data_IF_370249908125
#
_entry.id   IF_370249908125
#
_cell.length_a   1.000
_cell.length_b   1.000
_cell.length_c   1.000
_cell.angle_alpha   90.00
_cell.angle_beta   90.00
_cell.angle_gamma   90.00
#
_symmetry.space_group_name_H-M   'P 1'
#
loop_
_entity.id
_entity.type
_entity.pdbx_description
1 polymer ?
#
# COMPACT_ATOMS: atom_id res chain seq x y z
N UNK A 1 -71.74 -9.71 2.24
CA UNK A 1 -70.25 -9.39 1.66
C UNK A 1 -69.38 -10.27 3.09
N UNK A 2 -69.06 -10.95 3.11
CA UNK A 2 -68.11 -11.23 4.01
C UNK A 2 -67.03 -10.10 4.26
N UNK A 3 -66.35 -9.68 5.33
CA UNK A 3 -65.54 -8.70 5.58
C UNK A 3 -64.15 -9.29 5.23
N UNK A 4 -63.63 -8.85 4.14
CA UNK A 4 -61.98 -9.40 4.33
C UNK A 4 -61.01 -8.68 5.14
N UNK A 5 -61.11 -8.74 6.13
CA UNK A 5 -59.69 -9.01 7.28
C UNK A 5 -58.83 -9.16 6.58
N UNK A 6 -57.75 -8.27 6.93
CA UNK A 6 -56.53 -8.61 6.28
C UNK A 6 -56.10 -9.12 7.10
N UNK A 7 -55.53 -10.43 7.20
CA UNK A 7 -54.62 -11.02 8.01
C UNK A 7 -53.78 -10.40 8.49
N UNK A 8 -52.99 -9.40 8.97
CA UNK A 8 -51.96 -8.84 9.03
C UNK A 8 -50.92 -9.56 10.42
N UNK A 9 -49.72 -10.17 9.32
CA UNK A 9 -48.80 -11.51 9.94
C UNK A 9 -47.79 -10.87 10.73
N UNK A 10 -46.96 -10.34 11.75
CA UNK A 10 -46.14 -9.40 12.19
C UNK A 10 -45.02 -10.32 11.65
N UNK A 11 -43.76 -9.33 10.29
CA UNK A 11 -42.69 -9.96 10.44
C UNK A 11 -41.61 -10.22 11.28
N UNK A 12 -41.28 -11.28 11.74
CA UNK A 12 -40.17 -11.25 12.37
C UNK A 12 -38.70 -11.00 11.51
N UNK A 13 -38.00 -9.06 12.07
CA UNK A 13 -36.91 -8.55 11.14
C UNK A 13 -35.33 -9.24 12.02
N UNK A 14 -35.74 -9.99 12.92
CA UNK A 14 -34.55 -11.16 13.97
C UNK A 14 -33.93 -11.99 13.01
N UNK A 15 -34.86 -12.90 11.85
CA UNK A 15 -34.10 -13.80 10.82
C UNK A 15 -33.76 -13.64 9.61
N UNK A 16 -32.17 -14.06 9.45
CA UNK A 16 -31.87 -13.77 8.64
C UNK A 16 -30.63 -14.87 8.01
N UNK A 17 -30.51 -16.03 8.84
CA UNK A 17 -30.17 -17.35 8.15
C UNK A 17 -31.48 -17.95 6.99
N UNK A 18 -31.09 -18.82 5.65
CA UNK A 18 -31.84 -20.06 5.27
C UNK A 18 -32.88 -20.20 6.01
N UNK A 19 -32.86 -21.31 6.91
CA UNK A 19 -33.64 -22.44 7.41
C UNK A 19 -34.52 -21.25 8.42
N UNK A 20 -34.11 -20.08 8.72
CA UNK A 20 -34.82 -19.48 10.05
C UNK A 20 -36.31 -18.79 8.99
N UNK A 21 -35.32 -17.90 7.43
CA UNK A 21 -36.26 -16.93 6.58
C UNK A 21 -37.05 -18.37 5.98
N UNK A 22 -36.58 -19.22 5.68
CA UNK A 22 -37.57 -20.48 4.94
C UNK A 22 -38.84 -20.89 5.87
N UNK A 23 -38.41 -20.94 6.84
CA UNK A 23 -39.74 -20.95 8.17
C UNK A 23 -40.67 -20.29 8.37
N UNK A 24 -40.21 -18.64 8.36
CA UNK A 24 -40.73 -17.76 8.17
C UNK A 24 -41.90 -17.45 6.87
N UNK A 25 -41.03 -17.87 6.11
CA UNK A 25 -41.80 -17.58 4.63
C UNK A 25 -43.10 -18.24 4.20
N UNK A 26 -42.80 -19.81 5.16
CA UNK A 26 -43.66 -20.93 5.20
C UNK A 26 -44.92 -20.79 6.23
N UNK A 27 -44.58 -20.61 7.00
CA UNK A 27 -45.65 -19.92 7.94
C UNK A 27 -46.73 -18.93 7.60
N UNK A 28 -45.67 -17.56 6.50
CA UNK A 28 -46.65 -16.82 6.13
C UNK A 28 -47.66 -17.62 4.82
N UNK A 29 -47.16 -18.68 4.19
CA UNK A 29 -47.91 -18.82 3.01
C UNK A 29 -49.00 -20.10 3.58
N UNK A 30 -48.62 -20.78 4.74
CA UNK A 30 -49.93 -21.37 5.15
C UNK A 30 -50.57 -20.45 5.53
N UNK A 31 -50.75 -19.63 6.47
CA UNK A 31 -51.43 -18.46 6.72
C UNK A 31 -52.38 -17.54 5.81
N UNK A 32 -51.78 -17.30 4.53
CA UNK A 32 -52.62 -16.27 3.67
C UNK A 32 -52.76 -17.17 2.73
N UNK A 33 -52.45 -18.23 2.30
CA UNK A 33 -52.66 -19.10 0.81
C UNK A 33 -53.45 -20.31 1.22
N UNK A 34 -54.41 -20.51 2.42
CA UNK A 34 -54.66 -22.13 2.66
C UNK A 34 -55.33 -22.76 1.67
N UNK A 35 -56.10 -22.12 0.72
CA UNK A 35 -57.71 -22.60 0.09
C UNK A 35 -56.55 -22.49 -1.60
N UNK A 36 -55.52 -21.96 -1.71
CA UNK A 36 -54.82 -21.67 -2.93
C UNK A 36 -53.53 -22.67 -3.04
N UNK A 37 -52.89 -23.26 -2.09
CA UNK A 37 -51.42 -23.71 -1.85
C UNK A 37 -51.54 -24.92 -0.87
N UNK A 38 -51.79 -25.70 -0.66
CA UNK A 38 -51.59 -27.29 0.10
C UNK A 38 -50.18 -27.80 0.01
N UNK A 39 -49.75 -27.60 -0.93
CA UNK A 39 -48.62 -28.91 -1.38
C UNK A 39 -47.43 -28.28 -0.63
N UNK A 40 -46.70 -29.02 0.90
CA UNK A 40 -45.83 -28.20 1.00
C UNK A 40 -44.50 -29.21 1.25
N UNK A 41 -44.62 -30.49 0.27
CA UNK A 41 -43.61 -31.08 0.38
C UNK A 41 -42.42 -30.63 -0.32
N UNK A 42 -41.33 -31.46 0.17
CA UNK A 42 -39.98 -31.04 0.21
C UNK A 42 -39.56 -31.04 -1.78
N UNK A 43 -40.24 -31.72 -2.16
CA UNK A 43 -40.54 -31.67 -3.60
C UNK A 43 -41.17 -31.10 -4.43
N UNK A 44 -42.06 -30.39 -3.82
CA UNK A 44 -43.09 -28.95 -4.43
C UNK A 44 -42.53 -28.14 -5.55
N UNK A 45 -43.29 -27.85 -6.19
CA UNK A 45 -42.81 -26.05 -6.84
C UNK A 45 -42.77 -24.95 -5.50
N UNK A 46 -44.14 -25.37 -4.64
CA UNK A 46 -44.09 -24.54 -4.16
C UNK A 46 -42.63 -24.11 -2.94
N UNK A 47 -42.09 -25.18 -2.35
CA UNK A 47 -40.82 -25.34 -1.96
C UNK A 47 -39.74 -24.81 -2.16
N UNK A 48 -39.94 -25.38 -3.74
CA UNK A 48 -38.78 -25.02 -4.21
C UNK A 48 -38.29 -23.11 -4.50
N UNK A 49 -39.75 -22.91 -4.95
CA UNK A 49 -39.80 -21.40 -5.01
C UNK A 49 -39.37 -20.82 -3.58
N UNK A 50 -39.93 -21.42 -2.33
CA UNK A 50 -39.42 -20.25 -1.01
C UNK A 50 -37.99 -21.01 -1.03
N UNK A 51 -37.38 -22.14 -1.11
CA UNK A 51 -35.90 -22.45 -0.69
C UNK A 51 -35.23 -21.12 -1.66
N UNK A 52 -35.33 -21.12 -3.24
CA UNK A 52 -34.87 -19.87 -4.00
C UNK A 52 -34.83 -18.65 -3.42
N UNK A 53 -36.44 -18.06 -2.75
CA UNK A 53 -36.63 -16.64 -2.11
C UNK A 53 -35.52 -16.69 -0.67
N UNK A 54 -35.96 -17.88 0.03
CA UNK A 54 -34.59 -17.81 1.16
C UNK A 54 -33.34 -17.91 0.83
N UNK A 55 -32.69 -18.02 -0.24
CA UNK A 55 -31.42 -18.20 -0.61
C UNK A 55 -31.07 -16.94 -0.85
N UNK A 56 -31.30 -16.13 -1.65
CA UNK A 56 -31.57 -14.56 -2.14
C UNK A 56 -32.02 -14.07 -0.86
N UNK A 57 -32.44 -14.39 0.17
CA UNK A 57 -32.71 -13.26 1.70
C UNK A 57 -31.13 -13.61 1.88
N UNK A 58 -30.96 -14.78 2.62
CA UNK A 58 -29.55 -15.21 3.38
C UNK A 58 -28.59 -14.57 2.57
N UNK A 59 -28.36 -14.31 1.67
CA UNK A 59 -27.66 -14.09 0.83
C UNK A 59 -27.21 -12.36 0.97
N UNK A 60 -29.00 -11.53 0.69
CA UNK A 60 -28.72 -10.40 1.34
C UNK A 60 -28.31 -10.02 2.38
N UNK A 61 -29.15 -10.71 3.35
CA UNK A 61 -28.40 -10.27 4.50
C UNK A 61 -27.23 -10.16 4.98
N UNK A 62 -26.53 -11.23 4.49
CA UNK A 62 -24.87 -11.17 4.49
C UNK A 62 -24.42 -9.83 4.13
N UNK A 63 -24.53 -9.83 2.93
CA UNK A 63 -24.26 -8.51 1.92
C UNK A 63 -24.52 -7.51 2.86
N UNK A 64 -25.47 -6.85 3.58
CA UNK A 64 -26.08 -5.50 4.74
C UNK A 64 -25.33 -5.75 5.49
N UNK A 65 -25.21 -6.54 6.24
CA UNK A 65 -24.04 -6.81 7.69
C UNK A 65 -22.93 -6.59 7.33
N UNK A 66 -22.47 -6.88 6.35
CA UNK A 66 -20.82 -6.80 5.72
C UNK A 66 -20.53 -5.41 5.54
N UNK A 67 -21.90 -4.65 4.95
CA UNK A 67 -21.49 -3.32 4.39
C UNK A 67 -21.47 -2.71 5.32
N UNK A 68 -22.54 -2.72 6.71
CA UNK A 68 -22.45 -1.75 7.58
C UNK A 68 -21.58 -2.24 8.54
N UNK A 69 -21.03 -3.02 8.65
CA UNK A 69 -19.72 -3.58 9.32
C UNK A 69 -18.53 -2.85 8.79
N UNK A 70 -18.63 -2.42 7.44
CA UNK A 70 -17.19 -1.67 6.68
C UNK A 70 -17.41 -0.18 6.42
N UNK A 71 -19.00 0.15 7.03
CA UNK A 71 -19.12 1.75 6.36
C UNK A 71 -18.54 2.35 8.41
N UNK A 72 -18.57 1.64 9.04
CA UNK A 72 -17.47 2.22 10.52
C UNK A 72 -16.43 1.74 10.92
N UNK A 73 -15.35 2.75 10.64
CA UNK A 73 -14.37 2.25 11.53
C UNK A 73 -13.90 0.95 12.72
N UNK A 74 -14.80 1.56 13.33
CA UNK A 74 -14.61 0.15 14.19
C UNK A 74 -15.03 -1.14 14.74
N UNK A 75 -15.98 -1.22 13.38
CA UNK A 75 -16.32 -2.64 12.75
C UNK A 75 -16.01 -2.99 11.55
N UNK A 76 -15.27 -2.15 11.17
CA UNK A 76 -14.56 -2.53 9.78
C UNK A 76 -13.45 -3.60 9.54
N UNK A 77 -13.13 -4.85 8.33
CA UNK A 77 -12.57 -5.24 8.34
C UNK A 77 -11.38 -5.47 7.07
N UNK A 78 -11.91 -4.85 6.09
CA UNK A 78 -11.03 -4.72 5.87
C UNK A 78 -9.88 -3.47 5.33
N UNK A 79 -8.97 -3.61 5.35
CA UNK A 79 -7.73 -2.94 5.31
C UNK A 79 -8.05 -1.64 4.59
N UNK A 80 -7.90 -1.64 3.48
CA UNK A 80 -8.74 -0.50 2.65
C UNK A 80 -9.36 0.60 2.89
N UNK A 81 -10.58 -0.12 3.55
CA UNK A 81 -11.88 0.48 4.70
C UNK A 81 -11.43 1.42 5.51
N UNK A 82 -11.00 0.98 6.38
CA UNK A 82 -9.90 1.63 7.37
C UNK A 82 -9.13 2.40 7.26
N UNK A 83 -8.53 2.37 6.46
CA UNK A 83 -7.28 3.28 5.32
C UNK A 83 -8.24 4.65 5.37
N UNK A 84 -9.03 4.42 4.47
CA UNK A 84 -10.24 5.83 4.05
C UNK A 84 -10.77 6.33 5.45
N UNK A 85 -11.50 5.55 6.16
CA UNK A 85 -11.86 5.60 7.49
C UNK A 85 -10.53 6.80 8.13
N UNK A 86 -9.68 5.98 8.16
CA UNK A 86 -8.69 6.97 8.64
C UNK A 86 -8.32 8.27 8.13
N UNK A 87 -8.26 8.46 7.07
CA UNK A 87 -7.91 9.48 5.71
C UNK A 87 -8.65 10.48 6.30
N UNK A 88 -10.33 10.41 6.37
CA UNK A 88 -10.88 11.15 6.82
C UNK A 88 -10.69 12.16 7.80
N UNK A 89 -10.21 10.92 9.22
CA UNK A 89 -9.94 11.24 10.21
C UNK A 89 -8.55 12.45 10.25
N UNK A 90 -8.21 12.36 8.96
CA UNK A 90 -6.42 13.48 8.94
C UNK A 90 -5.42 12.26 8.98
N UNK A 91 -5.40 10.74 9.41
CA UNK A 91 -4.17 9.64 9.16
C UNK A 91 -3.79 9.29 8.01
N UNK A 92 -3.34 9.54 7.57
CA UNK A 92 -2.37 9.43 6.19
C UNK A 92 -1.37 8.34 6.88
N UNK A 93 -1.76 7.30 6.02
CA UNK A 93 -0.96 6.05 6.05
C UNK A 93 -0.07 5.82 4.58
N UNK A 94 1.44 5.52 5.80
CA UNK A 94 2.69 6.29 5.11
C UNK A 94 3.50 4.49 5.12
N UNK A 95 2.65 3.51 4.59
CA UNK A 95 3.10 2.59 4.06
C UNK A 95 4.60 1.86 4.26
N UNK A 96 4.70 1.25 3.79
CA UNK A 96 6.32 1.08 4.34
C UNK A 96 7.46 1.80 4.46
N UNK A 97 8.07 2.18 5.32
CA UNK A 97 9.14 3.13 5.54
C UNK A 97 10.43 2.85 5.42
N UNK A 98 10.81 3.95 4.67
CA UNK A 98 12.12 3.70 4.08
C UNK A 98 13.63 3.94 4.94
N UNK A 99 14.43 2.71 5.37
CA UNK A 99 15.91 2.73 5.72
C UNK A 99 17.08 3.46 5.28
N UNK A 100 16.75 4.21 6.70
CA UNK A 100 18.43 5.74 6.57
C UNK A 100 18.98 5.35 7.05
N UNK A 101 19.92 6.05 6.68
CA UNK A 101 21.47 5.55 6.86
C UNK A 101 22.66 6.36 6.76
N UNK A 102 24.07 6.72 6.98
CA UNK A 102 25.00 7.24 6.71
C UNK A 102 26.21 6.20 6.47
N UNK A 103 26.75 6.40 4.99
CA UNK A 103 27.95 5.76 4.41
C UNK A 103 28.88 6.61 4.50
N UNK A 104 30.30 6.04 4.70
CA UNK A 104 31.80 6.81 4.54
C UNK A 104 32.12 6.44 3.38
N UNK A 105 32.50 7.64 2.78
CA UNK A 105 32.86 7.34 1.33
C UNK A 105 34.44 7.62 1.05
N UNK A 106 35.44 6.93 0.25
CA UNK A 106 36.65 7.37 0.43
C UNK A 106 37.14 7.28 -0.81
N UNK A 107 37.56 8.51 -1.60
CA UNK A 107 38.00 8.60 -2.78
C UNK A 107 39.48 9.14 -2.14
N UNK A 108 40.82 8.19 -3.44
CA UNK A 108 41.96 8.56 -4.02
C UNK A 108 42.15 9.27 -4.38
N UNK A 109 42.55 10.40 -4.28
CA UNK A 109 43.09 11.88 -5.04
C UNK A 109 44.37 11.94 -5.52
N UNK A 110 45.36 12.59 -6.68
CA UNK A 110 46.88 12.78 -6.11
C UNK A 110 47.45 13.36 -5.25
N UNK A 111 48.46 13.85 -5.40
CA UNK A 111 49.26 15.10 -4.51
C UNK A 111 49.41 16.06 -5.65
N UNK A 112 49.16 17.21 -5.18
CA UNK A 112 49.46 18.43 -5.84
C UNK A 112 50.84 18.32 -6.43
N UNK A 113 51.40 19.74 -7.11
CA UNK A 113 52.49 19.58 -8.26
C UNK A 113 53.59 20.31 -6.70
N UNK A 114 52.83 20.82 -5.91
CA UNK A 114 53.80 21.43 -4.81
C UNK A 114 54.16 20.50 -3.63
N UNK A 115 53.31 19.02 -3.70
CA UNK A 115 53.79 18.26 -2.86
C UNK A 115 52.85 18.39 -1.36
N UNK A 116 52.53 19.53 -1.14
CA UNK A 116 51.62 19.64 -0.04
C UNK A 116 49.97 19.76 0.06
N UNK A 117 49.70 18.26 0.12
CA UNK A 117 48.44 18.20 0.11
C UNK A 117 47.99 17.77 -1.14
N UNK A 118 46.30 17.08 -1.06
CA UNK A 118 45.64 17.01 -2.62
C UNK A 118 45.35 17.35 -3.48
N UNK A 119 45.60 17.79 -5.08
CA UNK A 119 44.88 18.01 -5.98
C UNK A 119 43.69 18.10 -5.86
N UNK A 120 43.00 19.30 -5.17
CA UNK A 120 41.62 19.10 -5.38
C UNK A 120 40.66 19.28 -7.06
N UNK A 121 41.50 19.53 -7.95
CA UNK A 121 41.03 19.65 -8.99
C UNK A 121 40.60 18.23 -10.07
N UNK A 122 41.27 17.18 -9.09
CA UNK A 122 40.65 15.60 -9.03
C UNK A 122 39.64 15.13 -8.10
N UNK A 123 38.96 16.09 -7.74
CA UNK A 123 38.61 15.88 -6.19
C UNK A 123 37.08 15.75 -6.63
N UNK A 124 36.30 14.58 -7.14
CA UNK A 124 35.50 14.38 -7.72
C UNK A 124 34.51 14.82 -6.61
N UNK A 125 32.59 15.10 -7.65
CA UNK A 125 31.47 15.12 -6.53
C UNK A 125 30.66 14.12 -7.12
N UNK A 126 30.24 13.20 -6.40
CA UNK A 126 29.33 12.09 -5.65
C UNK A 126 28.06 12.89 -5.98
N UNK A 127 27.31 12.63 -6.99
CA UNK A 127 26.20 13.14 -7.38
C UNK A 127 24.78 12.38 -6.50
N UNK A 128 23.76 13.27 -5.99
CA UNK A 128 22.34 12.32 -5.44
C UNK A 128 22.31 11.32 -6.62
N UNK A 129 21.51 10.52 -5.90
CA UNK A 129 21.24 9.52 -6.86
C UNK A 129 22.15 8.60 -7.14
N UNK A 130 23.09 8.76 -6.75
CA UNK A 130 24.62 7.29 -7.18
C UNK A 130 23.51 6.13 -6.08
N UNK A 131 23.55 4.95 -6.71
CA UNK A 131 23.19 3.80 -5.92
C UNK A 131 24.60 3.01 -5.45
N UNK A 132 24.37 2.15 -3.93
CA UNK A 132 25.11 1.67 -3.66
C UNK A 132 24.41 -0.18 -2.84
N UNK A 133 25.02 -0.67 -3.56
CA UNK A 133 24.38 -2.64 -2.86
C UNK A 133 25.47 -2.70 -2.21
N UNK A 134 24.64 -3.58 -0.86
CA UNK A 134 25.24 -4.25 -0.17
C UNK A 134 25.51 -5.63 -0.16
N UNK A 135 26.14 -6.31 0.73
CA UNK A 135 26.79 -7.85 0.43
C UNK A 135 25.24 -8.79 0.48
N UNK A 136 24.13 -8.07 1.33
CA UNK A 136 22.88 -8.90 2.01
C UNK A 136 21.92 -8.31 0.26
N UNK A 137 22.54 -7.84 -0.70
CA UNK A 137 21.31 -7.76 -1.58
C UNK A 137 20.52 -6.25 -1.47
N UNK A 138 21.18 -5.81 -0.88
CA UNK A 138 20.10 -4.20 -0.37
C UNK A 138 20.64 -3.14 -1.23
N UNK A 139 19.75 -2.31 -1.71
CA UNK A 139 20.29 -1.44 -2.65
C UNK A 139 19.88 -0.17 -1.42
N UNK A 140 20.68 1.13 -2.03
CA UNK A 140 20.65 2.43 -1.50
C UNK A 140 21.26 3.80 -2.17
N UNK A 141 20.26 4.18 -2.02
CA UNK A 141 20.61 5.64 -2.38
C UNK A 141 21.28 7.06 -1.64
N UNK A 142 22.12 7.62 -2.96
CA UNK A 142 22.19 8.99 -2.17
C UNK A 142 21.42 9.81 -1.86
N UNK A 143 20.98 10.59 -0.84
CA UNK A 143 20.48 11.60 -0.77
C UNK A 143 21.18 12.95 -1.40
N UNK A 144 21.98 12.86 -1.25
CA UNK A 144 23.02 14.83 -1.59
C UNK A 144 23.96 14.64 -1.93
N UNK A 145 24.58 15.29 -2.91
CA UNK A 145 25.71 15.19 -3.28
C UNK A 145 26.74 15.42 -2.36
N UNK A 146 27.69 14.31 -2.59
CA UNK A 146 28.67 14.57 -1.35
C UNK A 146 29.99 14.85 -2.87
N UNK A 147 30.72 16.35 -2.03
CA UNK A 147 31.60 17.36 -2.66
C UNK A 147 33.26 17.08 -1.97
N UNK A 148 33.78 16.01 -2.49
CA UNK A 148 35.14 15.41 -1.76
C UNK A 148 36.29 16.63 -2.08
N UNK A 149 35.58 18.17 -2.76
CA UNK A 149 37.03 19.29 -2.70
C UNK A 149 36.78 20.09 -1.38
N UNK A 150 35.80 19.88 -0.79
CA UNK A 150 35.37 20.39 0.35
C UNK A 150 36.38 20.83 1.05
N UNK A 151 37.07 21.72 2.20
CA UNK A 151 38.04 21.79 2.67
C UNK A 151 37.53 21.27 4.36
N UNK A 152 36.28 21.26 4.28
CA UNK A 152 35.90 20.50 5.75
C UNK A 152 36.57 18.82 5.95
N UNK A 153 36.65 18.27 4.45
CA UNK A 153 36.59 17.14 4.82
C UNK A 153 37.96 16.42 5.23
N UNK A 154 38.33 15.15 5.96
CA UNK A 154 39.34 15.01 6.37
C UNK A 154 40.06 14.21 5.35
N UNK A 155 41.79 15.08 5.18
CA UNK A 155 42.45 14.41 4.25
C UNK A 155 43.69 13.62 4.61
N UNK A 156 43.74 12.37 4.32
CA UNK A 156 45.01 11.76 5.33
C UNK A 156 46.02 11.34 3.74
N UNK A 157 47.25 11.16 3.80
CA UNK A 157 47.93 10.53 3.14
C UNK A 157 48.10 9.34 3.04
N UNK A 158 47.69 8.26 1.74
CA UNK A 158 47.07 7.40 1.42
C UNK A 158 48.68 6.45 0.60
N UNK A 159 48.88 7.08 0.10
CA UNK A 159 50.47 6.43 -0.55
C UNK A 159 51.63 7.45 -0.70
N UNK A 160 52.46 7.00 -0.52
CA UNK A 160 53.87 7.54 -0.44
C UNK A 160 55.38 6.88 -1.60
N UNK A 161 55.52 7.52 -2.13
CA UNK A 161 57.16 7.13 -3.22
C UNK A 161 57.55 6.55 -2.27
N UNK A 162 58.13 5.10 -2.42
CA UNK A 162 59.23 4.49 -1.66
C UNK A 162 60.84 4.86 -1.82
N UNK A 163 60.91 5.49 -2.93
CA UNK A 163 62.38 6.17 -2.79
C UNK A 163 62.83 7.59 -3.02
N UNK A 164 61.69 7.95 -2.54
CA UNK A 164 61.70 9.61 -1.94
C UNK A 164 61.14 10.34 -0.77
N UNK A 165 59.74 9.64 -0.34
CA UNK A 165 58.99 9.47 1.01
C UNK A 165 57.93 10.48 0.81
N UNK A 166 57.64 11.48 -0.45
CA UNK A 166 57.01 12.04 -0.75
C UNK A 166 55.43 11.51 -0.98
N UNK A 167 54.49 12.14 -0.56
CA UNK A 167 52.87 11.69 -0.72
C UNK A 167 52.93 11.63 -2.37
N UNK A 168 52.22 10.41 -2.57
CA UNK A 168 52.16 10.32 -4.11
C UNK A 168 50.06 9.93 -4.27
N UNK A 169 49.35 10.00 -3.49
CA UNK A 169 48.22 10.00 -3.45
C UNK A 169 47.57 10.22 -1.78
N UNK A 170 46.22 10.91 -1.69
CA UNK A 170 45.65 11.38 -0.39
C UNK A 170 44.61 10.64 -0.42
N UNK A 171 43.96 10.26 0.59
CA UNK A 171 42.52 9.79 0.74
C UNK A 171 41.78 11.11 1.29
N UNK A 172 40.76 11.25 0.66
CA UNK A 172 39.66 12.15 1.32
C UNK A 172 38.41 11.29 1.62
N UNK A 173 38.05 11.63 2.83
CA UNK A 173 36.97 11.13 3.91
C UNK A 173 35.61 11.83 3.46
N UNK A 174 35.10 11.31 3.49
CA UNK A 174 33.66 12.39 3.27
C UNK A 174 32.43 11.46 3.87
N UNK A 175 31.37 11.88 4.58
CA UNK A 175 30.04 11.40 4.37
C UNK A 175 28.99 11.75 4.15
N UNK A 176 28.19 10.46 3.32
CA UNK A 176 26.65 10.56 2.65
C UNK A 176 25.86 10.31 3.42
N UNK A 177 24.99 10.53 3.66
CA UNK A 177 22.94 10.40 3.60
C UNK A 177 22.76 9.69 2.77
N UNK A 178 22.27 7.87 2.78
CA UNK A 178 21.60 7.17 1.92
C UNK A 178 19.78 6.76 2.68
N UNK A 179 19.45 6.52 1.88
CA UNK A 179 17.86 6.00 1.87
C UNK A 179 18.12 4.42 0.86
N UNK A 180 17.21 3.21 1.81
CA UNK A 180 16.80 2.09 1.43
C UNK A 180 15.56 2.44 -0.10
N UNK A 181 16.32 1.79 -1.24
CA UNK A 181 15.62 1.77 -2.41
C UNK A 181 16.21 1.66 -4.04
N UNK A 182 15.57 1.70 -4.75
CA UNK A 182 15.84 1.37 -6.32
C UNK A 182 15.89 2.96 -6.61
N UNK A 183 15.98 3.31 -7.81
CA UNK A 183 15.57 5.16 -8.52
C UNK A 183 14.89 3.83 -9.92
N UNK A 184 13.71 3.66 -10.16
CA UNK A 184 12.69 3.54 -11.35
C UNK A 184 12.20 4.64 -12.24
N UNK A 185 12.66 5.11 -12.95
CA UNK A 185 11.49 5.89 -14.31
C UNK A 185 10.97 5.22 -15.03
N UNK A 186 9.55 5.52 -14.83
CA UNK A 186 8.13 5.19 -15.69
C UNK A 186 7.81 6.34 -16.43
N UNK A 187 8.03 5.97 -18.03
CA UNK A 187 7.77 7.10 -18.72
C UNK A 187 6.00 6.26 -19.51
N UNK A 188 4.96 7.51 -18.94
CA UNK A 188 3.77 7.59 -19.79
C UNK A 188 3.13 8.46 -20.62
N UNK A 189 2.48 8.05 -21.59
CA UNK A 189 2.43 8.34 -22.63
C UNK A 189 0.76 8.96 -22.23
N UNK A 190 1.16 10.29 -21.88
CA UNK A 190 -0.48 11.35 -21.61
C UNK A 190 -0.75 11.63 -23.50
N UNK A 191 -2.15 11.34 -23.00
CA UNK A 191 -3.24 11.29 -24.07
C UNK A 191 -3.78 12.63 -24.36
N UNK A 192 -5.09 12.48 -25.27
CA UNK A 192 -5.48 14.54 -25.16
C UNK A 192 -5.93 14.59 -23.97
N UNK A 193 -6.52 15.36 -23.56
CA UNK A 193 -7.49 16.31 -22.46
C UNK A 193 -8.45 15.66 -21.77
N UNK A 194 -8.11 15.39 -20.58
CA UNK A 194 -9.88 14.63 -19.84
C UNK A 194 -9.27 15.58 -18.33
N UNK A 195 -10.40 15.98 -18.01
CA UNK A 195 -10.29 16.81 -16.61
C UNK A 195 -10.12 15.68 -15.31
N UNK A 196 -9.43 15.81 -14.69
CA UNK A 196 -9.19 15.05 -13.78
C UNK A 196 -8.39 13.26 -13.48
N UNK A 197 -7.49 13.54 -14.55
CA UNK A 197 -7.22 12.55 -15.26
C UNK A 197 -6.61 11.66 -14.64
N UNK A 198 -6.32 10.50 -13.45
CA UNK A 198 -5.33 9.75 -12.35
C UNK A 198 -4.85 8.67 -13.27
N UNK A 199 -3.12 9.09 -13.38
CA UNK A 199 -2.39 7.92 -14.41
C UNK A 199 -1.88 7.03 -12.91
N UNK A 200 -2.14 5.50 -12.86
CA UNK A 200 -1.38 4.38 -12.27
C UNK A 200 -0.21 4.19 -12.70
N UNK A 201 0.57 4.49 -11.90
CA UNK A 201 1.80 3.83 -11.83
C UNK A 201 2.31 2.33 -11.63
N UNK A 202 2.84 1.70 -12.55
CA UNK A 202 3.13 0.06 -12.86
C UNK A 202 3.96 -0.25 -11.29
N UNK A 203 4.65 0.36 -10.60
CA UNK A 203 5.78 0.10 -9.77
C UNK A 203 4.68 0.09 -8.58
N UNK A 204 4.73 -0.68 -7.36
CA UNK A 204 4.29 -0.80 -5.88
C UNK A 204 5.43 -0.68 -5.18
N UNK A 205 5.35 -0.23 -4.04
CA UNK A 205 6.05 0.32 -2.85
C UNK A 205 6.71 1.84 -3.59
N UNK A 206 6.09 2.53 -3.84
CA UNK A 206 6.88 3.76 -3.98
C UNK A 206 7.03 4.64 -3.00
N UNK A 207 7.77 5.62 -2.11
CA UNK A 207 8.77 5.96 -0.69
C UNK A 207 8.27 8.01 -1.80
N UNK A 208 8.71 8.20 -2.82
CA UNK A 208 9.10 9.18 -3.34
C UNK A 208 8.60 9.44 -4.75
N UNK A 209 7.89 10.32 -5.45
CA UNK A 209 7.92 10.48 -6.65
C UNK A 209 8.18 11.81 -7.20
#
# INVERSE_FOLDING_TARGET
>A
MPDNQKKIVPINYTNREYDSIREDLLEIAQRFYPNTFQDFSEGSFGSLMLDAVSYVGDQLSFYLDYNVNESFLDTAFQFNNIVRHGKVLGYNYEGTSSVYGQVTLFVLVPASATGIGPDLRYAPILRRGSSFSAANGSSYILLDNVDFSNPQNDKVVARVNDSTGAPTFYAIKAFGNVVSGFYGIENITVGPYERFRSIRLRNSNISEI
#
